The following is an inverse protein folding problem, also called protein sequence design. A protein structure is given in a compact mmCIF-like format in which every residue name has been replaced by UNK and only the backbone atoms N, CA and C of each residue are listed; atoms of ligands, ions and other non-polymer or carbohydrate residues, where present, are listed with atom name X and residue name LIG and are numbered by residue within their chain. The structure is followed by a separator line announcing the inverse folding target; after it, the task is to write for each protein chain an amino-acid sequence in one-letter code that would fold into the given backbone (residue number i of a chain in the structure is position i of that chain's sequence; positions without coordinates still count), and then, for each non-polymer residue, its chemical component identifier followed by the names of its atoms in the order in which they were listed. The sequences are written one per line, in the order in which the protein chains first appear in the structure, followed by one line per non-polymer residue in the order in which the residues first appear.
data_IF_351888027987
#
_entry.id   IF_351888027987
#
_cell.length_a   1.000
_cell.length_b   1.000
_cell.length_c   1.000
_cell.angle_alpha   90.00
_cell.angle_beta   90.00
_cell.angle_gamma   90.00
#
_symmetry.space_group_name_H-M   'P 1'
#
loop_
_entity.id
_entity.type
_entity.pdbx_description
1 polymer ?
#
# COMPACT_ATOMS: atom_id res chain seq x y z
N UNK A 1 -24.61 -26.61 -15.55
CA UNK A 1 -23.81 -25.87 -15.52
C UNK A 1 -24.75 -24.18 -15.15
N UNK A 2 -23.77 -24.02 -13.34
CA UNK A 2 -24.59 -23.13 -12.74
C UNK A 2 -24.40 -21.75 -13.15
N UNK A 3 -25.35 -20.65 -13.05
CA UNK A 3 -25.15 -19.65 -13.97
C UNK A 3 -23.63 -18.55 -13.55
N UNK A 4 -22.99 -18.77 -12.40
CA UNK A 4 -21.49 -18.72 -11.99
C UNK A 4 -20.48 -19.03 -12.80
N UNK A 5 -20.62 -20.13 -14.06
CA UNK A 5 -19.65 -20.26 -14.89
C UNK A 5 -19.35 -19.06 -15.69
N UNK A 6 -20.78 -18.31 -15.86
CA UNK A 6 -20.53 -17.16 -17.16
C UNK A 6 -19.50 -15.84 -16.66
N UNK A 7 -19.31 -15.88 -15.49
CA UNK A 7 -18.93 -14.66 -14.60
C UNK A 7 -17.07 -14.30 -15.20
N UNK A 8 -16.73 -13.81 -16.17
CA UNK A 8 -15.27 -13.94 -16.11
C UNK A 8 -14.37 -13.36 -14.83
N UNK A 9 -13.21 -13.86 -15.16
CA UNK A 9 -12.11 -14.36 -14.11
C UNK A 9 -12.17 -13.35 -13.82
N UNK A 10 -11.88 -12.05 -13.96
CA UNK A 10 -11.57 -10.58 -13.97
C UNK A 10 -12.77 -9.46 -12.98
N UNK A 11 -13.84 -10.38 -13.05
CA UNK A 11 -15.04 -9.38 -12.57
C UNK A 11 -14.63 -9.14 -10.85
N UNK A 12 -14.57 -9.66 -10.47
CA UNK A 12 -14.67 -9.94 -9.24
C UNK A 12 -13.56 -9.37 -8.73
N UNK A 13 -12.40 -9.74 -9.40
CA UNK A 13 -11.30 -8.97 -8.65
C UNK A 13 -11.34 -7.38 -9.40
N UNK A 14 -11.87 -6.45 -10.56
CA UNK A 14 -11.88 -5.53 -10.71
C UNK A 14 -13.20 -4.85 -9.67
N UNK A 15 -13.93 -5.68 -9.28
CA UNK A 15 -14.94 -5.12 -8.10
C UNK A 15 -14.60 -4.78 -7.12
N UNK A 16 -13.34 -5.65 -6.26
CA UNK A 16 -12.67 -5.81 -5.19
C UNK A 16 -11.50 -4.15 -5.39
N UNK A 17 -11.19 -4.19 -6.83
CA UNK A 17 -10.20 -2.89 -7.00
C UNK A 17 -10.80 -1.81 -7.14
N UNK A 18 -12.12 -1.69 -7.94
CA UNK A 18 -13.07 -0.57 -7.75
C UNK A 18 -13.56 0.08 -6.08
N UNK A 19 -13.67 -1.14 -5.30
CA UNK A 19 -14.33 -0.99 -3.68
C UNK A 19 -12.97 -0.51 -2.91
N UNK A 20 -11.66 -0.65 -2.92
CA UNK A 20 -10.61 -0.15 -2.93
C UNK A 20 -10.41 1.32 -3.27
N UNK A 21 -10.31 1.42 -4.44
CA UNK A 21 -10.01 3.09 -4.97
C UNK A 21 -11.10 3.56 -4.25
N UNK A 22 -12.40 3.48 -4.26
CA UNK A 22 -13.19 4.42 -3.68
C UNK A 22 -12.95 4.84 -1.80
N UNK A 23 -12.33 3.26 -1.32
CA UNK A 23 -12.31 3.37 0.05
C UNK A 23 -10.73 4.23 0.23
N UNK A 24 -9.40 4.52 -0.77
CA UNK A 24 -8.79 5.30 -0.62
C UNK A 24 -8.98 7.02 -1.22
N UNK A 25 -9.93 7.46 -1.72
CA UNK A 25 -10.33 8.26 -2.51
C UNK A 25 -11.05 8.89 -1.26
N UNK A 26 -11.55 7.96 -0.34
CA UNK A 26 -12.75 8.78 1.20
C UNK A 26 -11.17 8.88 2.33
N UNK A 27 -10.14 8.15 2.02
CA UNK A 27 -9.34 8.09 3.10
C UNK A 27 -8.16 8.96 2.74
N UNK A 28 -8.25 9.36 1.54
CA UNK A 28 -6.94 10.13 1.25
C UNK A 28 -6.42 11.71 2.27
N UNK A 29 -7.26 12.03 2.68
CA UNK A 29 -7.05 13.48 3.37
C UNK A 29 -6.82 12.86 5.03
N UNK A 30 -6.12 11.81 5.68
CA UNK A 30 -5.94 11.58 6.29
C UNK A 30 -4.70 10.96 6.51
N UNK A 31 -3.84 10.90 7.11
CA UNK A 31 -2.30 10.66 7.39
C UNK A 31 -1.88 10.18 8.84
N UNK A 32 -1.39 9.10 9.01
CA UNK A 32 -1.05 8.72 10.31
C UNK A 32 -0.07 9.68 11.11
N UNK A 33 -0.25 9.77 11.79
CA UNK A 33 0.95 11.17 12.78
C UNK A 33 2.10 10.17 12.99
N UNK A 34 1.84 8.72 12.66
CA UNK A 34 3.43 8.08 13.04
C UNK A 34 4.23 8.29 11.85
N UNK A 35 3.69 8.52 10.64
CA UNK A 35 4.40 8.01 9.10
C UNK A 35 5.06 9.29 9.01
N UNK A 36 5.14 10.41 10.13
CA UNK A 36 5.64 11.98 9.82
C UNK A 36 6.68 11.64 10.25
N UNK A 37 7.56 10.80 11.42
CA UNK A 37 8.50 10.53 12.05
C UNK A 37 9.24 9.61 11.10
N UNK A 38 9.04 8.82 10.10
CA UNK A 38 9.95 8.18 8.71
C UNK A 38 9.97 9.52 7.99
N UNK A 39 9.11 10.46 7.74
CA UNK A 39 9.36 11.62 7.04
C UNK A 39 10.00 12.31 7.17
N UNK A 40 10.91 12.88 8.19
CA UNK A 40 11.58 13.12 9.11
C UNK A 40 12.77 12.46 8.76
N UNK A 41 12.80 11.73 9.02
CA UNK A 41 14.38 10.76 8.42
C UNK A 41 14.56 10.71 7.24
N UNK A 42 13.82 10.50 6.37
CA UNK A 42 13.63 10.24 4.71
C UNK A 42 14.22 12.42 4.65
N UNK A 43 13.35 13.61 5.16
CA UNK A 43 14.07 14.93 5.03
C UNK A 43 15.48 14.80 5.36
N UNK A 44 15.86 14.86 6.50
CA UNK A 44 17.32 14.52 7.07
C UNK A 44 18.47 13.99 6.34
N UNK A 45 17.61 12.70 5.43
CA UNK A 45 19.10 11.82 4.66
C UNK A 45 19.05 12.72 3.85
N UNK A 46 17.81 13.19 3.16
CA UNK A 46 18.20 13.85 1.37
C UNK A 46 18.51 15.19 2.46
N UNK A 47 18.51 15.82 3.17
CA UNK A 47 19.51 17.03 3.64
C UNK A 47 21.00 16.50 3.85
N UNK A 48 21.31 15.30 3.86
CA UNK A 48 22.28 15.07 4.22
C UNK A 48 23.00 15.50 5.61
N UNK A 49 22.38 15.41 6.44
CA UNK A 49 22.33 15.16 8.02
C UNK A 49 22.63 13.46 8.31
N UNK A 50 22.42 12.97 7.49
CA UNK A 50 22.24 11.41 7.97
C UNK A 50 20.83 10.68 7.96
N UNK A 51 20.48 9.71 8.91
CA UNK A 51 19.43 8.55 8.86
C UNK A 51 18.91 9.00 10.42
N UNK A 52 18.95 10.32 11.15
CA UNK A 52 18.88 10.80 12.20
C UNK A 52 17.14 11.45 12.47
N UNK A 53 16.41 11.48 13.37
CA UNK A 53 15.53 12.54 13.68
C UNK A 53 15.70 13.73 14.12
N UNK A 54 16.59 14.03 14.85
CA UNK A 54 17.21 15.40 15.32
C UNK A 54 18.88 15.07 15.16
N UNK A 55 19.22 16.26 14.16
CA UNK A 55 20.87 16.43 13.55
C UNK A 55 21.58 16.61 14.40
N UNK A 56 22.78 15.63 14.84
CA UNK A 56 23.89 15.66 15.82
C UNK A 56 23.26 14.80 17.15
N UNK A 57 22.33 14.08 17.36
CA UNK A 57 21.65 12.78 17.91
C UNK A 57 21.41 11.31 16.95
N UNK A 58 22.08 10.57 17.46
CA UNK A 58 21.94 9.19 16.47
C UNK A 58 21.19 8.13 17.15
N UNK A 59 19.80 8.45 16.90
CA UNK A 59 19.09 7.22 17.58
C UNK A 59 18.55 6.44 16.20
N UNK A 60 18.12 5.47 15.99
CA UNK A 60 17.40 4.56 15.43
C UNK A 60 15.83 4.75 15.69
N UNK A 61 14.62 5.70 15.19
CA UNK A 61 13.20 5.48 15.94
C UNK A 61 12.41 5.52 14.86
N UNK A 62 12.74 5.20 13.30
CA UNK A 62 12.28 4.43 12.29
C UNK A 62 12.03 2.72 12.62
N UNK A 63 11.11 2.12 12.46
CA UNK A 63 10.40 0.56 12.28
C UNK A 63 10.56 0.15 10.66
N UNK A 64 10.75 0.84 9.74
CA UNK A 64 10.87 0.26 8.38
C UNK A 64 12.08 0.90 8.13
N UNK A 65 13.41 0.18 7.84
CA UNK A 65 14.36 1.23 6.61
C UNK A 65 14.11 0.95 5.36
N UNK A 66 13.67 -0.06 4.54
CA UNK A 66 13.37 -0.14 3.33
C UNK A 66 12.33 0.89 2.98
N UNK A 67 11.63 1.22 3.74
CA UNK A 67 10.21 1.68 4.02
C UNK A 67 11.32 3.63 3.39
N UNK A 68 11.87 3.81 4.45
CA UNK A 68 12.58 4.99 4.97
C UNK A 68 13.27 5.15 3.54
N UNK A 69 14.00 4.08 2.87
CA UNK A 69 14.93 4.14 1.50
C UNK A 69 13.64 4.87 0.45
N UNK A 70 12.72 4.11 0.09
CA UNK A 70 11.82 4.32 -0.53
C UNK A 70 11.49 5.77 -0.38
N UNK A 71 10.93 6.05 0.37
CA UNK A 71 10.18 7.16 0.14
C UNK A 71 11.92 8.67 0.38
N UNK A 72 12.72 8.08 0.92
CA UNK A 72 13.87 9.49 1.04
C UNK A 72 14.30 9.34 -0.98
N UNK A 73 14.07 8.54 -1.16
CA UNK A 73 14.04 8.11 -3.07
C UNK A 73 12.91 9.12 -3.56
N UNK A 74 11.93 9.35 -3.40
CA UNK A 74 10.73 10.01 -3.83
C UNK A 74 10.82 11.58 -3.08
N UNK A 75 11.49 11.86 -2.07
CA UNK A 75 12.00 12.82 -1.81
C UNK A 75 12.57 13.77 -2.32
N UNK A 76 14.03 12.98 -2.90
CA UNK A 76 14.74 13.64 -3.25
C UNK A 76 14.51 14.01 -4.57
N UNK A 77 13.86 13.74 -5.39
CA UNK A 77 13.00 14.12 -6.61
C UNK A 77 11.94 15.04 -6.78
N UNK A 78 11.87 15.57 -4.92
CA UNK A 78 10.74 16.76 -4.80
C UNK A 78 9.77 16.30 -4.51
N UNK A 79 9.38 14.82 -4.30
CA UNK A 79 8.38 14.64 -4.21
C UNK A 79 7.63 15.19 -2.92
N UNK A 80 6.35 15.20 -2.35
CA UNK A 80 5.75 15.62 -0.72
C UNK A 80 5.79 14.00 -0.39
N UNK A 81 6.61 14.18 0.87
CA UNK A 81 6.41 12.39 1.26
C UNK A 81 5.18 11.79 1.60
N UNK A 82 4.13 12.85 1.74
CA UNK A 82 2.66 12.23 2.25
C UNK A 82 1.75 11.59 1.02
N UNK A 83 2.18 12.44 -0.08
CA UNK A 83 1.16 12.30 -1.14
C UNK A 83 2.13 10.75 -1.51
N UNK A 84 3.25 10.94 -1.73
CA UNK A 84 4.52 10.20 -2.44
C UNK A 84 4.30 8.47 -1.54
N UNK A 85 4.22 8.33 -0.25
CA UNK A 85 3.31 7.56 0.31
C UNK A 85 2.56 6.60 0.20
N UNK A 86 1.75 7.60 0.28
CA UNK A 86 0.27 6.78 -0.13
C UNK A 86 -0.30 6.30 -1.85
N UNK A 87 0.43 7.20 -2.47
CA UNK A 87 0.87 6.42 -4.08
C UNK A 87 1.24 5.03 -4.31
N UNK A 88 2.60 5.47 -3.54
CA UNK A 88 3.23 4.05 -3.48
C UNK A 88 2.29 2.83 -2.95
N UNK A 89 1.98 3.17 -1.82
CA UNK A 89 1.27 2.27 -0.48
C UNK A 89 -0.52 1.62 -1.67
N UNK A 90 -0.70 2.53 -2.19
CA UNK A 90 -1.65 2.01 -3.12
C UNK A 90 -1.28 1.19 -4.23
N UNK A 91 -0.58 1.62 -5.08
CA UNK A 91 0.16 0.56 -6.39
C UNK A 91 0.78 -0.53 -5.48
N UNK A 92 0.80 -0.95 -4.27
CA UNK A 92 1.52 -2.00 -3.68
C UNK A 92 0.08 -2.66 -3.04
N UNK A 93 -0.80 -2.10 -3.00
CA UNK A 93 -1.94 -2.86 -2.30
C UNK A 93 -3.25 -3.07 -4.02
N UNK A 94 -3.03 -2.55 -4.77
CA UNK A 94 -3.57 -3.00 -6.25
C UNK A 94 -2.29 -4.30 -6.58
N UNK A 95 -1.43 -4.34 -6.17
CA UNK A 95 -0.23 -5.34 -7.02
C UNK A 95 -0.79 -6.32 -5.42
N UNK A 96 -0.79 -6.57 -4.92
CA UNK A 96 -1.37 -7.22 -3.67
C UNK A 96 -2.51 -8.13 -4.08
N UNK A 97 -3.82 -6.94 -4.29
CA UNK A 97 -5.16 -7.60 -4.43
C UNK A 97 -4.95 -8.42 -6.01
N UNK A 98 -4.51 -7.86 -6.48
CA UNK A 98 -3.98 -8.69 -8.13
C UNK A 98 -3.94 -9.93 -7.68
N UNK A 99 -2.44 -9.81 -7.42
CA UNK A 99 -1.19 -11.32 -7.27
C UNK A 99 -2.95 -11.73 -6.09
N UNK A 100 -3.64 -12.07 -5.19
CA UNK A 100 -4.27 -12.80 -4.57
C UNK A 100 -5.44 -13.16 -5.25
N UNK A 101 -5.94 -12.41 -6.50
CA UNK A 101 -7.31 -12.70 -7.21
C UNK A 101 -6.62 -13.41 -8.34
N UNK A 102 -5.05 -14.05 -8.61
CA UNK A 102 -4.61 -14.52 -9.85
C UNK A 102 -3.45 -15.70 -8.88
N UNK A 103 -3.82 -16.02 -7.42
CA UNK A 103 -2.85 -16.71 -6.44
C UNK A 103 -3.04 -18.68 -7.33
N UNK A 104 -4.54 -18.59 -7.53
CA UNK A 104 -4.59 -20.08 -8.31
C UNK A 104 -3.24 -20.73 -9.43
N UNK A 105 -3.13 -19.24 -9.65
CA UNK A 105 -1.92 -19.56 -11.27
C UNK A 105 -0.96 -19.73 -10.35
N UNK A 106 0.20 -19.30 -9.19
CA UNK A 106 0.86 -19.80 -8.61
C UNK A 106 1.06 -21.26 -7.37
N UNK A 107 -0.46 -21.33 -6.91
CA UNK A 107 -0.41 -22.24 -5.76
C UNK A 107 -1.34 -23.71 -6.47
N UNK A 108 -0.75 -24.67 -6.52
CA UNK A 108 -1.10 -26.03 -6.61
C UNK A 108 -2.30 -26.41 -6.11
N UNK A 109 -3.48 -26.67 -6.98
CA UNK A 109 -4.78 -26.92 -5.10
C UNK A 109 -5.66 -25.85 -5.09
N UNK A 110 -5.57 -24.31 -5.66
CA UNK A 110 -5.91 -23.30 -5.02
C UNK A 110 -7.10 -23.45 -6.25
N UNK A 111 -8.21 -23.28 -5.69
CA UNK A 111 -9.45 -23.06 -6.53
C UNK A 111 -9.42 -21.29 -7.11
N UNK A 112 -9.38 -21.41 -8.47
CA UNK A 112 -9.80 -20.02 -9.02
C UNK A 112 -10.56 -19.50 -8.58
N UNK A 113 -11.93 -20.07 -7.77
CA UNK A 113 -12.87 -19.09 -6.91
C UNK A 113 -12.51 -18.76 -6.07
N UNK A 114 -11.97 -19.59 -5.13
CA UNK A 114 -11.46 -18.76 -3.65
C UNK A 114 -10.58 -17.60 -3.89
N UNK A 115 -9.46 -17.87 -4.70
CA UNK A 115 -8.47 -16.54 -5.04
C UNK A 115 -8.95 -15.54 -5.12
N UNK A 116 -10.55 -15.38 -6.14
CA UNK A 116 -11.20 -14.42 -6.54
C UNK A 116 -12.01 -13.53 -5.43
N UNK A 117 -13.03 -14.42 -4.48
CA UNK A 117 -13.50 -14.11 -3.26
C UNK A 117 -12.98 -13.91 -2.53
N UNK A 118 -11.36 -14.28 -2.28
CA UNK A 118 -10.37 -13.71 -1.22
C UNK A 118 -9.90 -12.11 -1.79
N UNK A 119 -9.81 -11.98 -3.39
CA UNK A 119 -9.24 -10.36 -3.77
C UNK A 119 -10.44 -9.53 -3.66
N UNK A 120 -11.90 -10.19 -3.76
CA UNK A 120 -13.28 -9.01 -3.64
C UNK A 120 -13.44 -8.28 -2.42
N UNK A 121 -12.80 -9.91 -1.60
CA UNK A 121 -13.34 -9.54 0.07
C UNK A 121 -12.44 -8.84 0.88
N UNK A 122 -11.16 -8.83 0.19
CA UNK A 122 -10.28 -7.71 0.75
C UNK A 122 -9.99 -6.30 0.11
N UNK A 123 -10.32 -6.48 -0.88
CA UNK A 123 -10.53 -4.98 -1.40
C UNK A 123 -11.79 -4.16 -1.04
N UNK A 124 -12.92 -5.05 -0.80
CA UNK A 124 -14.24 -4.40 0.24
C UNK A 124 -14.00 -4.02 1.42
N UNK A 125 -12.88 -4.74 2.54
CA UNK A 125 -12.43 -4.45 3.65
C UNK A 125 -12.01 -3.13 3.70
N UNK A 126 -12.89 -2.29 4.38
CA UNK A 126 -11.78 -0.29 4.18
C UNK A 126 -10.67 -0.51 5.34
N UNK A 127 -10.62 -1.51 6.10
CA UNK A 127 -9.35 -1.31 6.92
C UNK A 127 -8.00 -1.53 6.23
N UNK A 128 -8.08 -2.36 5.26
CA UNK A 128 -7.14 -2.83 4.12
C UNK A 128 -6.76 -1.58 3.89
N UNK A 129 -7.21 -0.78 3.04
CA UNK A 129 -7.95 0.55 2.35
C UNK A 129 -7.48 1.40 3.90
N UNK A 130 -7.38 1.36 4.61
CA UNK A 130 -6.91 2.13 5.50
C UNK A 130 -5.36 2.22 5.76
N UNK A 131 -4.47 1.34 5.68
CA UNK A 131 -3.25 1.09 5.62
C UNK A 131 -2.83 1.65 4.64
N UNK A 132 -2.78 1.57 3.44
CA UNK A 132 -2.26 2.18 2.08
C UNK A 132 -2.60 3.83 2.21
N UNK A 133 -3.82 4.27 3.04
CA UNK A 133 -3.41 6.13 3.16
C UNK A 133 -2.89 6.59 4.61
N UNK A 134 -2.43 5.69 4.99
CA UNK A 134 -1.72 5.73 6.33
C UNK A 134 -0.70 6.86 6.54
N UNK A 135 0.06 6.64 5.24
CA UNK A 135 1.82 6.98 4.77
C UNK A 135 2.56 6.10 6.15
N UNK A 136 2.16 4.98 6.29
CA UNK A 136 3.22 3.94 7.42
C UNK A 136 3.48 3.07 5.24
N UNK A 137 4.32 2.23 5.82
CA UNK A 137 4.33 0.88 5.29
C UNK A 137 3.21 0.03 4.81
#
# INVERSE_FOLDING_TARGET
MSDLDRIPSWAPVLVGLLAFAVHDWTLQPWTLDDAYITFRYADNLVAGHGIVFNPGERVEGYTNFLWLLLLAVGRSLGLAPELFSKVLGALLDVASLTMIGFAHRLVPGLSRRTAMLAALLLGTCGVFSKWSMSGME
#
